data_IF_264176339140
#
_entry.id   IF_264176339140
#
_cell.length_a   1.000
_cell.length_b   1.000
_cell.length_c   1.000
_cell.angle_alpha   90.00
_cell.angle_beta   90.00
_cell.angle_gamma   90.00
#
_symmetry.space_group_name_H-M   'P 1'
#
loop_
_entity.id
_entity.type
_entity.pdbx_description
1 polymer ?
#
# COMPACT_ATOMS: atom_id res chain seq x y z
N UNK A 1 1.41 -8.12 -5.01
CA UNK A 1 -0.07 -7.32 -4.59
C UNK A 1 -0.57 -8.74 -4.38
N UNK A 2 -1.17 -8.51 -2.78
CA UNK A 2 -1.82 -9.91 -2.69
C UNK A 2 -3.18 -10.01 -3.60
N UNK A 3 -3.83 -11.29 -3.95
CA UNK A 3 -5.08 -11.14 -4.45
C UNK A 3 -5.78 -12.08 -3.29
N UNK A 4 -6.98 -11.28 -3.06
CA UNK A 4 -8.10 -11.82 -2.18
C UNK A 4 -8.99 -12.78 -2.94
N UNK A 5 -9.24 -13.82 -2.63
CA UNK A 5 -10.85 -14.91 -3.16
C UNK A 5 -11.24 -15.28 -2.06
N UNK A 6 -12.45 -15.86 -2.39
CA UNK A 6 -13.77 -15.84 -1.59
C UNK A 6 -13.01 -16.95 -0.79
N UNK A 7 -12.78 -16.66 0.64
CA UNK A 7 -12.10 -17.64 1.39
C UNK A 7 -10.21 -17.29 2.06
N UNK A 8 -9.89 -16.25 1.58
CA UNK A 8 -8.76 -15.76 1.86
C UNK A 8 -8.53 -15.51 3.41
N UNK A 9 -7.82 -16.11 3.87
CA UNK A 9 -7.86 -16.46 5.50
C UNK A 9 -6.13 -16.20 5.92
N UNK A 10 -6.03 -16.78 7.22
CA UNK A 10 -4.52 -16.60 7.68
C UNK A 10 -3.61 -17.89 7.41
N UNK A 11 -3.96 -18.90 6.59
CA UNK A 11 -3.41 -19.47 5.92
C UNK A 11 -2.47 -19.25 5.08
N UNK A 12 -3.16 -18.82 4.03
CA UNK A 12 -3.28 -18.19 2.77
C UNK A 12 -2.36 -16.96 2.67
N UNK A 13 -2.56 -16.21 3.93
CA UNK A 13 -1.77 -14.89 4.15
C UNK A 13 -0.28 -15.34 4.57
N UNK A 14 0.12 -16.38 5.89
CA UNK A 14 1.70 -17.03 5.60
C UNK A 14 1.91 -17.39 4.40
N UNK A 15 1.22 -17.97 3.62
CA UNK A 15 1.98 -18.71 2.52
C UNK A 15 2.35 -17.59 1.84
N UNK A 16 1.79 -16.57 1.26
CA UNK A 16 2.13 -14.94 0.26
C UNK A 16 3.15 -14.47 1.12
N UNK A 17 2.90 -14.21 2.26
CA UNK A 17 4.33 -14.25 3.15
C UNK A 17 5.88 -14.83 3.02
N UNK A 18 5.37 -16.14 2.80
CA UNK A 18 6.27 -17.23 3.28
C UNK A 18 7.12 -16.82 1.38
N UNK A 19 6.20 -16.57 0.35
CA UNK A 19 6.54 -16.23 -0.93
C UNK A 19 7.84 -14.73 -0.98
N UNK A 20 7.16 -13.93 -0.16
CA UNK A 20 7.87 -12.89 -0.15
C UNK A 20 9.45 -12.88 0.13
N UNK A 21 9.33 -13.32 1.75
CA UNK A 21 10.62 -13.61 2.67
C UNK A 21 11.53 -14.33 1.45
N UNK A 22 10.92 -15.56 0.75
CA UNK A 22 11.88 -16.38 -0.12
C UNK A 22 12.48 -15.61 -1.50
N UNK A 23 11.30 -14.66 -1.54
CA UNK A 23 11.80 -13.73 -2.80
C UNK A 23 13.09 -13.24 -2.52
N UNK A 24 13.00 -12.30 -1.51
CA UNK A 24 13.75 -10.74 -1.17
C UNK A 24 14.80 -11.52 -0.42
N UNK A 25 14.59 -12.45 0.75
CA UNK A 25 15.94 -12.83 1.64
C UNK A 25 16.93 -13.97 0.74
N UNK A 26 16.21 -14.85 0.32
CA UNK A 26 16.33 -16.37 -0.68
C UNK A 26 17.49 -15.47 -1.75
N UNK A 27 16.55 -14.76 -2.75
CA UNK A 27 16.23 -14.67 -4.15
C UNK A 27 17.58 -13.42 -4.02
N UNK A 28 17.15 -12.73 -3.31
CA UNK A 28 17.77 -11.25 -3.47
C UNK A 28 16.88 -10.01 -4.15
N UNK A 29 15.75 -10.53 -3.82
CA UNK A 29 15.08 -9.41 -5.29
C UNK A 29 14.11 -8.37 -4.59
N UNK A 30 14.84 -6.95 -5.03
CA UNK A 30 14.14 -6.01 -4.65
C UNK A 30 12.90 -6.11 -4.96
N UNK A 31 12.06 -5.85 -3.80
CA UNK A 31 10.39 -6.32 -3.96
C UNK A 31 9.46 -5.10 -2.81
N UNK A 32 8.74 -4.50 -3.64
CA UNK A 32 7.70 -3.51 -2.94
C UNK A 32 6.12 -4.69 -2.39
N UNK A 33 5.78 -4.79 -1.68
CA UNK A 33 4.68 -5.07 -1.24
C UNK A 33 3.50 -4.43 -0.97
N UNK A 34 2.88 -3.97 -1.43
CA UNK A 34 1.90 -3.33 -1.18
C UNK A 34 0.76 -3.85 -0.79
N UNK A 35 -0.24 -3.15 0.28
CA UNK A 35 -1.24 -4.06 1.32
C UNK A 35 -1.91 -2.31 1.15
N UNK A 36 -3.69 -2.54 0.68
CA UNK A 36 -4.32 -1.72 1.31
C UNK A 36 -5.37 -2.42 2.04
N UNK A 37 -6.20 -1.00 2.50
CA UNK A 37 -7.21 -1.67 3.96
C UNK A 37 -8.51 -2.46 3.41
N UNK A 38 -8.63 -2.79 2.14
CA UNK A 38 -9.82 -3.57 2.04
C UNK A 38 -9.19 -5.16 1.81
N UNK A 39 -7.82 -5.35 2.00
CA UNK A 39 -6.94 -6.26 2.13
C UNK A 39 -7.02 -6.83 3.44
N UNK A 40 -7.49 -6.21 4.32
CA UNK A 40 -6.95 -6.87 5.81
C UNK A 40 -8.70 -7.05 5.99
N UNK A 41 -8.28 -8.21 6.18
CA UNK A 41 -10.15 -9.21 6.33
C UNK A 41 -9.64 -9.78 8.01
N UNK A 42 -8.38 -9.97 7.88
CA UNK A 42 -8.37 -10.15 10.19
C UNK A 42 -6.82 -9.42 10.71
N UNK A 43 -7.15 -8.98 11.71
CA UNK A 43 -6.72 -8.11 12.10
C UNK A 43 -4.91 -8.66 12.26
N UNK A 44 -4.62 -9.91 12.39
CA UNK A 44 -3.45 -10.33 12.70
C UNK A 44 -2.65 -10.49 11.59
N UNK A 45 -3.51 -9.76 10.63
CA UNK A 45 -2.39 -9.55 8.91
C UNK A 45 -1.41 -8.39 9.62
N UNK A 46 -2.44 -7.05 10.43
CA UNK A 46 -1.25 -6.23 10.49
C UNK A 46 -0.31 -6.12 11.68
N UNK A 47 -0.70 -7.23 12.35
CA UNK A 47 0.40 -7.66 13.63
C UNK A 47 1.79 -8.72 13.02
N UNK A 48 1.25 -9.28 11.62
CA UNK A 48 2.60 -9.77 11.40
C UNK A 48 3.20 -8.89 10.40
N UNK A 49 2.31 -7.78 9.74
CA UNK A 49 2.75 -6.56 9.00
C UNK A 49 3.84 -5.63 10.33
N UNK A 50 3.28 -5.36 11.14
CA UNK A 50 4.09 -4.54 12.58
C UNK A 50 5.52 -5.43 12.72
N UNK A 51 5.35 -6.74 12.76
CA UNK A 51 6.65 -7.60 12.93
C UNK A 51 7.56 -7.09 11.57
N UNK A 52 7.20 -7.48 10.59
CA UNK A 52 7.87 -7.22 9.62
C UNK A 52 8.97 -5.59 9.79
N UNK A 53 7.89 -4.67 9.94
CA UNK A 53 8.76 -3.39 10.17
C UNK A 53 9.64 -3.09 11.20
N UNK A 54 8.82 -3.82 12.66
CA UNK A 54 9.93 -3.31 13.46
C UNK A 54 11.51 -4.35 13.51
N UNK A 55 11.46 -5.89 13.12
CA UNK A 55 12.38 -6.50 13.20
C UNK A 55 12.42 -7.22 12.48
N UNK A 56 11.99 -7.07 10.93
CA UNK A 56 11.99 -7.84 9.74
C UNK A 56 11.67 -9.06 9.99
N UNK A 57 11.01 -9.56 10.59
CA UNK A 57 10.51 -10.95 11.27
C UNK A 57 8.84 -11.36 11.65
N UNK A 58 8.83 -12.82 10.85
CA UNK A 58 7.29 -13.04 11.24
C UNK A 58 7.35 -13.99 12.15
N UNK A 59 7.08 -14.28 13.45
CA UNK A 59 7.30 -15.23 14.33
C UNK A 59 6.43 -16.32 13.55
N UNK A 60 7.29 -17.79 13.93
CA UNK A 60 6.49 -18.91 13.53
C UNK A 60 6.11 -19.13 11.96
N UNK A 61 6.96 -18.18 11.04
CA UNK A 61 6.64 -17.92 9.43
C UNK A 61 6.61 -19.34 9.13
N UNK A 62 8.08 -19.76 9.22
CA UNK A 62 8.26 -21.70 8.60
C UNK A 62 8.41 -22.37 9.76
N UNK A 63 8.11 -23.66 9.27
CA UNK A 63 8.76 -24.51 9.97
C UNK A 63 9.95 -25.30 9.67
N UNK A 64 10.50 -26.11 10.42
CA UNK A 64 11.84 -26.78 10.47
C UNK A 64 12.35 -27.26 9.05
N UNK A 65 11.34 -27.73 7.98
CA UNK A 65 11.45 -28.04 7.28
C UNK A 65 11.52 -27.07 6.04
N UNK A 66 10.80 -26.15 6.05
CA UNK A 66 10.77 -24.87 4.94
C UNK A 66 12.12 -24.25 5.73
N UNK A 67 12.51 -23.76 6.97
CA UNK A 67 14.10 -23.21 7.03
C UNK A 67 15.05 -23.82 6.88
N UNK A 68 15.05 -25.39 6.51
CA UNK A 68 16.12 -26.11 5.60
C UNK A 68 16.26 -25.37 4.35
N UNK A 69 15.17 -25.45 3.59
CA UNK A 69 15.22 -25.21 2.73
C UNK A 69 15.67 -23.71 2.81
N UNK A 70 15.35 -22.89 3.21
CA UNK A 70 16.08 -21.51 3.19
C UNK A 70 17.10 -20.75 3.30
N UNK A 71 17.94 -21.92 4.49
CA UNK A 71 19.33 -22.16 4.94
C UNK A 71 19.96 -22.37 3.91
N UNK A 72 19.54 -24.23 3.22
CA UNK A 72 20.11 -24.29 1.62
C UNK A 72 20.24 -22.80 0.33
N UNK A 73 19.33 -22.77 0.29
CA UNK A 73 18.99 -21.24 -0.78
C UNK A 73 20.01 -20.11 0.03
N UNK A 74 20.38 -19.81 0.73
CA UNK A 74 21.17 -18.32 1.42
C UNK A 74 22.82 -19.59 1.82
N UNK A 75 22.94 -20.45 2.17
CA UNK A 75 24.05 -21.09 1.95
C UNK A 75 25.52 -20.80 1.19
N UNK A 76 25.36 -20.55 -0.18
CA UNK A 76 26.38 -19.77 -0.60
C UNK A 76 26.42 -18.54 -0.30
N UNK A 77 25.60 -17.20 -0.61
CA UNK A 77 25.83 -16.08 -0.31
C UNK A 77 26.33 -16.20 1.39
N UNK A 78 25.60 -16.43 1.86
CA UNK A 78 25.92 -16.66 3.53
C UNK A 78 27.43 -17.48 3.67
N UNK A 79 28.03 -17.86 3.19
CA UNK A 79 29.86 -18.23 2.80
C UNK A 79 30.41 -17.29 2.22
N UNK A 80 29.87 -16.55 1.36
CA UNK A 80 30.65 -15.31 0.17
C UNK A 80 30.80 -14.30 1.28
N UNK A 81 30.21 -13.80 2.07
CA UNK A 81 29.74 -12.76 2.64
C UNK A 81 30.52 -13.40 4.62
N UNK A 82 31.29 -14.53 4.53
CA UNK A 82 31.93 -14.82 6.00
C UNK A 82 30.92 -15.09 7.02
N UNK A 83 29.67 -15.76 6.85
CA UNK A 83 28.39 -15.90 8.31
C UNK A 83 28.91 -17.62 8.30
N UNK A 84 29.01 -18.15 9.53
CA UNK A 84 28.92 -19.52 9.90
C UNK A 84 27.90 -20.61 9.70
N UNK A 85 27.79 -21.10 8.55
CA UNK A 85 26.80 -22.18 8.11
C UNK A 85 26.56 -23.08 9.10
N UNK A 86 27.21 -23.37 9.68
CA UNK A 86 27.20 -24.35 10.95
C UNK A 86 26.16 -23.63 12.07
N UNK A 87 25.69 -22.33 12.46
CA UNK A 87 25.14 -21.94 13.30
C UNK A 87 24.07 -21.36 12.90
N UNK A 88 22.87 -22.34 13.42
CA UNK A 88 21.54 -22.25 12.51
C UNK A 88 20.57 -20.04 12.77
N UNK A 89 21.23 -19.49 13.69
CA UNK A 89 21.15 -18.44 14.21
C UNK A 89 21.59 -16.99 13.64
N UNK A 90 23.05 -17.56 13.08
CA UNK A 90 23.45 -16.91 11.95
C UNK A 90 23.06 -16.95 10.87
N UNK A 91 22.87 -18.07 10.28
CA UNK A 91 22.41 -17.98 8.97
C UNK A 91 20.59 -17.40 9.05
N UNK A 92 19.91 -17.75 9.99
CA UNK A 92 18.66 -17.24 9.56
C UNK A 92 18.67 -15.53 10.25
N UNK A 93 19.72 -14.99 10.97
CA UNK A 93 20.23 -13.61 10.87
C UNK A 93 20.79 -12.72 9.85
N UNK A 94 21.47 -13.30 9.05
CA UNK A 94 21.91 -13.22 7.42
C UNK A 94 20.48 -12.87 6.47
N UNK A 95 19.34 -14.21 6.90
CA UNK A 95 18.50 -14.39 5.48
C UNK A 95 17.52 -13.06 6.29
N UNK A 96 16.94 -12.38 7.67
CA UNK A 96 16.36 -11.32 8.16
C UNK A 96 17.41 -10.06 7.44
N UNK A 97 18.51 -9.69 7.08
CA UNK A 97 19.24 -8.82 7.02
C UNK A 97 19.00 -8.74 5.35
N UNK A 98 19.21 -9.68 4.49
CA UNK A 98 18.94 -9.89 3.29
C UNK A 98 17.51 -9.29 2.77
N UNK A 99 16.27 -10.33 3.42
CA UNK A 99 15.26 -9.21 3.79
C UNK A 99 14.72 -8.05 3.70
N UNK A 100 15.25 -7.65 4.83
CA UNK A 100 15.24 -5.90 5.52
C UNK A 100 15.83 -5.27 4.25
N UNK A 101 17.02 -5.57 3.71
CA UNK A 101 17.73 -4.67 2.57
C UNK A 101 16.85 -4.90 1.48
N UNK A 102 15.66 -5.98 0.94
CA UNK A 102 15.15 -6.08 -0.49
C UNK A 102 13.62 -5.82 -0.12
N UNK A 103 12.99 -5.44 1.03
CA UNK A 103 11.87 -5.28 1.32
C UNK A 103 11.59 -4.13 1.43
N UNK A 104 10.34 -3.49 0.62
CA UNK A 104 9.72 -2.31 0.78
C UNK A 104 8.54 -2.67 1.21
N UNK A 105 7.75 -2.29 2.39
CA UNK A 105 6.38 -2.17 2.82
C UNK A 105 5.40 -0.66 2.18
N UNK A 106 4.66 -0.62 1.48
CA UNK A 106 3.83 -0.14 1.25
C UNK A 106 2.52 -0.40 1.52
N UNK A 107 1.71 0.67 2.51
CA UNK A 107 0.66 0.44 3.25
C UNK A 107 -0.70 1.88 2.34
N UNK A 108 -1.37 1.03 1.87
CA UNK A 108 -2.37 2.19 1.43
C UNK A 108 -3.84 2.14 2.51
N UNK A 109 -3.55 3.12 3.19
CA UNK A 109 -4.78 3.32 4.55
C UNK A 109 -5.84 4.48 4.46
N UNK A 110 -6.85 4.59 4.37
CA UNK A 110 -7.97 5.29 4.45
C UNK A 110 -8.22 5.67 5.82
N UNK A 111 -7.81 7.12 5.67
CA UNK A 111 -8.08 7.88 7.14
C UNK A 111 -9.75 7.81 7.81
N UNK A 112 -10.56 7.55 6.66
CA UNK A 112 -12.05 7.74 6.91
C UNK A 112 -12.50 6.94 8.02
N UNK A 113 -13.37 7.70 8.92
CA UNK A 113 -13.34 6.54 10.12
C UNK A 113 -12.72 6.06 11.44
N UNK A 114 -13.36 5.48 12.18
CA UNK A 114 -12.28 5.43 13.66
C UNK A 114 -11.34 3.94 13.60
N UNK A 115 -11.40 3.36 12.04
CA UNK A 115 -10.67 2.18 11.87
C UNK A 115 -8.56 2.67 11.50
N UNK A 116 -8.70 3.55 11.16
CA UNK A 116 -7.47 4.00 10.72
C UNK A 116 -6.79 3.97 12.12
N UNK A 117 -7.30 5.58 12.75
CA UNK A 117 -6.65 5.32 14.05
C UNK A 117 -6.89 4.46 15.33
N UNK A 118 -7.60 3.50 15.21
CA UNK A 118 -7.44 2.51 16.13
C UNK A 118 -6.11 1.68 16.01
N UNK A 119 -5.98 1.11 13.99
CA UNK A 119 -4.96 0.64 14.23
C UNK A 119 -3.36 1.70 14.53
N UNK A 120 -3.35 2.76 14.14
CA UNK A 120 -2.33 3.31 14.54
C UNK A 120 -1.67 3.15 16.04
N UNK A 121 -2.73 3.26 16.47
CA UNK A 121 -2.73 3.03 18.27
C UNK A 121 -2.51 1.64 18.90
N UNK A 122 -2.87 0.59 17.92
CA UNK A 122 -2.16 -0.69 18.02
C UNK A 122 -1.62 -1.39 17.96
N UNK A 123 -0.68 -0.72 16.40
CA UNK A 123 0.31 -1.00 15.81
C UNK A 123 1.41 0.06 15.33
N UNK A 124 2.28 0.84 16.49
CA UNK A 124 2.86 2.08 16.01
C UNK A 124 3.86 2.00 15.20
N UNK A 125 4.74 0.87 14.51
CA UNK A 125 5.44 0.86 14.18
C UNK A 125 4.79 1.27 12.35
N UNK A 126 3.64 1.01 12.68
CA UNK A 126 2.79 2.00 11.35
C UNK A 126 3.33 3.91 11.38
N UNK A 127 3.80 3.65 12.12
CA UNK A 127 4.36 5.88 12.52
C UNK A 127 5.68 5.76 12.61
N UNK A 128 6.05 4.83 13.35
CA UNK A 128 7.71 4.75 13.92
C UNK A 128 8.55 4.31 12.82
N UNK A 129 8.23 3.29 11.59
CA UNK A 129 9.08 2.53 10.84
C UNK A 129 8.45 3.33 9.72
N UNK A 130 7.56 3.78 9.07
CA UNK A 130 7.02 4.32 7.89
C UNK A 130 7.23 5.77 7.91
N UNK A 131 7.42 6.53 6.47
CA UNK A 131 7.21 7.69 5.81
C UNK A 131 5.96 7.71 5.76
N UNK A 132 4.95 8.45 6.61
CA UNK A 132 3.65 8.89 5.80
C UNK A 132 3.52 9.67 4.79
N UNK A 133 2.58 9.75 4.43
CA UNK A 133 2.44 10.48 2.88
C UNK A 133 0.70 10.47 2.37
N UNK A 134 0.60 11.73 2.63
CA UNK A 134 -0.79 12.08 3.07
C UNK A 134 -1.58 12.56 1.28
N UNK A 135 -2.68 11.80 0.76
CA UNK A 135 -3.29 12.14 -0.10
C UNK A 135 -4.84 13.31 0.34
N UNK A 136 -4.52 14.24 0.28
CA UNK A 136 -5.59 15.40 0.12
C UNK A 136 -6.16 15.70 -0.77
N UNK A 137 -7.65 15.57 -0.71
CA UNK A 137 -8.34 16.15 -1.65
C UNK A 137 -7.63 17.18 -3.17
N UNK A 138 -7.78 17.47 -4.13
CA UNK A 138 -7.01 17.83 -4.84
C UNK A 138 -7.30 19.38 -4.87
N UNK A 139 -6.79 20.52 -4.65
CA UNK A 139 -7.28 21.78 -5.24
C UNK A 139 -7.70 22.22 -6.47
N UNK A 140 -8.20 23.23 -6.78
CA UNK A 140 -8.17 24.47 -7.76
C UNK A 140 -6.98 23.75 -8.75
N UNK A 141 -6.19 24.02 -8.23
CA UNK A 141 -4.73 23.84 -9.23
C UNK A 141 -4.39 22.54 -9.79
N UNK A 142 -4.52 21.64 -8.91
CA UNK A 142 -4.64 20.16 -9.41
C UNK A 142 -5.75 19.91 -10.28
N UNK A 143 -7.12 20.19 -10.27
CA UNK A 143 -7.86 19.67 -10.60
C UNK A 143 -7.27 20.19 -12.13
N UNK A 144 -7.82 21.43 -12.29
CA UNK A 144 -6.96 22.39 -13.45
C UNK A 144 -6.01 22.15 -14.23
N UNK A 145 -4.53 21.44 -13.40
CA UNK A 145 -3.51 21.01 -14.14
C UNK A 145 -3.70 18.76 -14.97
N UNK A 146 -4.85 18.76 -14.31
CA UNK A 146 -4.91 17.19 -14.66
C UNK A 146 -6.17 17.48 -15.56
N UNK A 147 -6.67 18.71 -15.57
CA UNK A 147 -8.05 18.56 -17.14
C UNK A 147 -7.23 19.46 -18.29
N UNK A 148 -6.31 19.95 -17.83
CA UNK A 148 -5.33 20.44 -19.17
C UNK A 148 -4.64 19.47 -19.26
N UNK A 149 -3.82 18.33 -18.88
CA UNK A 149 -3.39 17.35 -19.30
C UNK A 149 -3.92 16.32 -20.63
N UNK A 150 -5.47 16.04 -19.92
CA UNK A 150 -6.30 15.34 -20.24
C UNK A 150 -6.98 16.26 -21.23
N UNK A 151 -7.49 17.01 -21.67
CA UNK A 151 -8.01 17.93 -22.54
C UNK A 151 -6.71 18.42 -23.50
N UNK A 152 -5.50 18.48 -23.41
CA UNK A 152 -4.24 19.02 -23.90
C UNK A 152 -4.10 17.55 -25.69
N UNK A 153 -4.82 16.31 -25.04
CA UNK A 153 -4.90 15.36 -26.27
C UNK A 153 -5.90 15.91 -27.55
N UNK A 154 -6.78 16.58 -27.02
CA UNK A 154 -8.11 16.87 -28.13
C UNK A 154 -7.79 18.53 -28.75
N UNK A 155 -8.17 18.11 -30.18
CA UNK A 155 -7.99 19.39 -31.14
C UNK A 155 -9.44 20.36 -30.92
N UNK A 156 -8.67 21.20 -30.28
CA UNK A 156 -9.92 22.31 -29.95
C UNK A 156 -9.20 23.70 -29.71
N UNK A 157 -9.76 24.86 -30.56
CA UNK A 157 -9.33 26.24 -30.31
C UNK A 157 -9.01 26.57 -28.47
N UNK A 158 -7.90 26.97 -27.96
CA UNK A 158 -6.96 27.37 -27.08
C UNK A 158 -8.49 28.07 -25.86
N UNK A 159 -9.45 29.23 -26.43
CA UNK A 159 -10.31 29.56 -25.40
C UNK A 159 -11.46 28.83 -25.01
N UNK A 160 -11.77 27.59 -25.92
CA UNK A 160 -12.43 26.55 -25.72
C UNK A 160 -12.02 25.59 -24.50
N UNK A 161 -10.95 25.46 -24.71
CA UNK A 161 -10.03 24.41 -24.28
C UNK A 161 -10.01 25.29 -22.73
N UNK A 162 -10.02 26.40 -22.52
CA UNK A 162 -9.75 27.20 -20.87
C UNK A 162 -10.74 27.13 -20.51
N UNK A 163 -12.15 27.32 -21.36
CA UNK A 163 -13.50 27.64 -20.91
C UNK A 163 -13.93 26.57 -20.05
N UNK A 164 -13.71 25.26 -21.00
CA UNK A 164 -14.10 23.62 -20.59
C UNK A 164 -12.87 23.73 -19.60
N UNK A 165 -12.13 23.98 -19.10
CA UNK A 165 -11.18 23.87 -18.61
C UNK A 165 -11.93 24.40 -16.74
N UNK A 166 -12.43 25.58 -17.11
CA UNK A 166 -12.86 25.98 -15.99
C UNK A 166 -14.31 25.65 -15.68
N UNK A 167 -14.95 25.38 -16.58
CA UNK A 167 -16.49 24.34 -16.58
C UNK A 167 -16.19 23.36 -15.17
N UNK A 168 -15.36 22.19 -15.69
CA UNK A 168 -15.02 21.09 -15.05
C UNK A 168 -14.84 20.91 -14.08
N UNK A 169 -13.87 22.31 -13.03
CA UNK A 169 -13.32 22.85 -12.20
C UNK A 169 -14.62 23.04 -11.45
N UNK A 170 -15.17 23.87 -12.09
CA UNK A 170 -16.25 24.56 -10.81
C UNK A 170 -17.54 23.60 -10.38
N UNK A 171 -18.10 22.65 -11.76
CA UNK A 171 -18.60 21.44 -11.78
C UNK A 171 -18.41 20.54 -10.19
N UNK A 172 -16.62 20.43 -10.33
CA UNK A 172 -16.56 19.52 -9.01
C UNK A 172 -16.13 19.76 -7.86
N UNK A 173 -16.15 21.33 -7.69
CA UNK A 173 -16.35 22.18 -6.29
C UNK A 173 -17.52 22.25 -6.03
N UNK A 174 -18.60 22.50 -6.97
CA UNK A 174 -19.99 22.93 -6.37
C UNK A 174 -20.58 21.25 -5.96
N UNK A 175 -20.41 20.58 -6.47
CA UNK A 175 -20.48 19.03 -6.37
C UNK A 175 -19.88 18.61 -4.66
N UNK A 176 -18.13 19.30 -4.21
CA UNK A 176 -18.40 18.70 -3.12
C UNK A 176 -19.22 20.16 -2.02
N UNK A 177 -19.06 21.22 -2.29
CA UNK A 177 -20.51 21.82 -1.43
C UNK A 177 -21.58 21.27 -1.42
N UNK A 178 -22.37 20.97 -2.18
CA UNK A 178 -23.36 20.13 -2.28
C UNK A 178 -23.29 18.95 -1.66
N UNK A 179 -22.37 18.17 -1.55
CA UNK A 179 -22.20 17.18 -0.67
C UNK A 179 -21.99 17.23 0.72
N UNK A 180 -21.40 18.52 1.60
CA UNK A 180 -21.33 18.91 2.06
C UNK A 180 -23.14 19.08 2.60
N UNK A 181 -23.32 20.04 1.94
CA UNK A 181 -24.99 20.49 2.22
C UNK A 181 -25.77 19.02 2.11
N UNK A 182 -25.55 18.78 1.49
CA UNK A 182 -26.68 16.67 1.71
C UNK A 182 -26.04 16.33 2.89
N UNK A 183 -24.93 16.43 3.30
CA UNK A 183 -24.97 15.66 4.58
C UNK A 183 -25.58 16.65 6.45
N UNK A 184 -25.06 17.69 5.67
CA UNK A 184 -26.03 18.56 6.82
C UNK A 184 -27.85 18.41 7.18
N UNK A 185 -28.48 17.99 6.10
CA UNK A 185 -29.86 18.19 5.86
C UNK A 185 -30.15 16.79 5.96
N UNK A 186 -29.07 15.86 5.81
CA UNK A 186 -30.04 14.39 5.75
C UNK A 186 -29.22 13.52 6.39
N UNK A 187 -28.20 14.15 7.14
CA UNK A 187 -27.08 12.99 7.63
C UNK A 187 -26.44 11.76 6.57
N UNK A 188 -26.56 11.80 5.66
CA UNK A 188 -25.94 11.27 4.43
C UNK A 188 -24.42 11.30 3.82
N UNK A 189 -23.54 10.59 3.80
CA UNK A 189 -22.00 11.34 3.90
C UNK A 189 -22.22 11.07 1.95
N UNK A 190 -21.78 11.49 0.76
CA UNK A 190 -21.42 11.03 -0.29
C UNK A 190 -20.14 11.75 -0.38
N UNK A 191 -19.10 10.90 -0.80
CA UNK A 191 -17.39 10.88 -0.99
C UNK A 191 -17.61 11.24 -2.54
N UNK A 192 -17.09 12.31 -3.10
CA UNK A 192 -16.45 13.18 -4.19
C UNK A 192 -15.23 12.88 -4.06
N UNK A 193 -15.17 12.06 -5.10
CA UNK A 193 -13.37 11.80 -5.34
C UNK A 193 -12.78 12.01 -6.60
N UNK A 194 -11.46 11.87 -6.82
CA UNK A 194 -10.89 12.00 -7.55
C UNK A 194 -11.18 11.30 -9.14
N UNK A 195 -11.61 10.28 -9.04
CA UNK A 195 -11.77 8.92 -9.55
C UNK A 195 -12.98 9.82 -10.45
N UNK A 196 -14.32 10.42 -9.82
CA UNK A 196 -15.42 10.91 -10.34
C UNK A 196 -15.48 12.14 -11.01
N UNK A 197 -14.07 12.90 -11.05
CA UNK A 197 -13.60 14.00 -11.23
C UNK A 197 -13.14 13.43 -12.77
N UNK A 198 -12.38 12.86 -12.70
CA UNK A 198 -11.62 12.12 -14.29
C UNK A 198 -12.68 11.26 -15.15
N UNK A 199 -13.82 10.67 -14.20
CA UNK A 199 -14.79 10.03 -14.99
C UNK A 199 -15.87 11.52 -15.75
N UNK A 200 -16.42 12.44 -15.38
CA UNK A 200 -16.38 13.56 -15.77
C UNK A 200 -15.86 13.87 -16.86
N UNK A 201 -14.51 13.65 -16.88
CA UNK A 201 -13.62 14.52 -18.09
C UNK A 201 -13.84 13.63 -19.01
N UNK A 202 -13.43 12.05 -18.78
CA UNK A 202 -13.67 10.98 -20.05
C UNK A 202 -15.34 11.01 -20.38
N UNK A 203 -16.22 11.11 -19.77
CA UNK A 203 -17.91 11.30 -20.61
C UNK A 203 -18.13 12.07 -21.59
N UNK A 204 -16.84 13.59 -21.81
CA UNK A 204 -17.21 14.85 -22.75
C UNK A 204 -16.33 14.50 -23.04
#
# INVERSE_FOLDING_TARGET
QIEISRGYGKVEWREDLKRLFRLTGVKDEPTVFLFDDTQIIDPSFLEDVNGILNTGEVPNLFNNEEMNEVNEGIAKAAREEGVNGGVQAEMYAFFITRVRANLHVVLCLSPIGDSFRKRLLMFPSLVNCCTIDWFTAWDEEALRSVAQDFLGSIEMESKTRDGIIDVCVAIQEWTKEMSNDYFAKMGRFYYVTPTSYLQLINTF
#
